data_IF_422916610922
#
_entry.id   IF_422916610922
#
_cell.length_a   1.000
_cell.length_b   1.000
_cell.length_c   1.000
_cell.angle_alpha   90.00
_cell.angle_beta   90.00
_cell.angle_gamma   90.00
#
_symmetry.space_group_name_H-M   'P 1'
#
loop_
_entity.id
_entity.type
_entity.pdbx_description
1 polymer ?
#
# COMPACT_ATOMS: atom_id res chain seq x y z
N UNK A 1 3.83 10.18 -13.88
CA UNK A 1 3.07 9.14 -13.23
C UNK A 1 2.77 9.22 -11.70
N UNK A 2 3.74 10.15 -11.02
CA UNK A 2 2.94 10.83 -9.45
C UNK A 2 1.91 11.51 -9.73
N UNK A 3 1.70 12.84 -10.55
CA UNK A 3 0.53 13.49 -10.88
C UNK A 3 -0.78 12.99 -11.36
N UNK A 4 -0.42 11.86 -12.46
CA UNK A 4 -1.61 11.20 -13.37
C UNK A 4 -2.59 10.39 -11.49
N UNK A 5 -1.16 9.83 -10.79
CA UNK A 5 -1.52 9.13 -9.48
C UNK A 5 -2.82 9.72 -8.48
N UNK A 6 -2.28 10.99 -8.36
CA UNK A 6 -2.93 12.36 -7.14
C UNK A 6 -4.29 12.74 -8.21
N UNK A 7 -4.31 12.72 -9.49
CA UNK A 7 -5.08 13.25 -10.36
C UNK A 7 -6.50 11.59 -10.22
N UNK A 8 -5.99 10.69 -10.10
CA UNK A 8 -7.28 9.89 -9.97
C UNK A 8 -7.69 9.66 -8.78
N UNK A 9 -6.67 9.95 -7.42
CA UNK A 9 -7.04 10.10 -6.34
C UNK A 9 -8.18 11.05 -6.07
N UNK A 10 -8.30 12.21 -6.57
CA UNK A 10 -9.04 13.53 -6.84
C UNK A 10 -10.42 12.78 -7.25
N UNK A 11 -10.01 12.26 -8.31
CA UNK A 11 -11.75 12.29 -9.24
C UNK A 11 -12.32 10.64 -8.31
N UNK A 12 -11.85 9.99 -7.65
CA UNK A 12 -12.61 8.64 -6.77
C UNK A 12 -13.01 9.81 -5.63
N UNK A 13 -11.56 10.36 -4.42
CA UNK A 13 -12.26 11.47 -4.21
C UNK A 13 -13.89 11.98 -4.27
N UNK A 14 -13.94 13.05 -5.31
CA UNK A 14 -15.09 13.29 -5.75
C UNK A 14 -16.15 12.30 -5.91
N UNK A 15 -16.04 11.35 -6.15
CA UNK A 15 -16.92 10.34 -7.19
C UNK A 15 -17.54 9.56 -5.80
N UNK A 16 -16.42 9.00 -5.02
CA UNK A 16 -16.95 8.41 -3.51
C UNK A 16 -18.15 8.00 -3.63
N UNK A 17 -18.94 9.42 -2.87
CA UNK A 17 -20.05 9.32 -2.42
C UNK A 17 -21.42 8.86 -2.98
N UNK A 18 -21.15 9.15 -4.47
CA UNK A 18 -22.11 8.25 -5.64
C UNK A 18 -22.03 7.03 -6.10
N UNK A 19 -20.75 6.65 -6.50
CA UNK A 19 -20.41 5.27 -6.87
C UNK A 19 -19.71 4.58 -5.94
N UNK A 20 -19.01 3.00 -6.66
CA UNK A 20 -18.39 2.58 -6.01
C UNK A 20 -17.38 2.05 -6.40
N UNK A 21 -17.40 2.52 -7.69
CA UNK A 21 -16.51 2.54 -8.61
C UNK A 21 -16.26 4.23 -9.83
N UNK A 22 -15.00 4.37 -10.57
CA UNK A 22 -14.99 5.08 -11.22
C UNK A 22 -15.70 4.89 -12.94
N UNK A 23 -16.24 5.84 -13.41
CA UNK A 23 -17.06 5.58 -14.62
C UNK A 23 -16.20 5.08 -15.49
N UNK A 24 -16.51 4.24 -16.52
CA UNK A 24 -16.01 2.93 -17.64
C UNK A 24 -15.29 4.41 -18.48
N UNK A 25 -15.94 5.59 -18.95
CA UNK A 25 -14.91 6.59 -19.94
C UNK A 25 -13.95 7.18 -19.06
N UNK A 26 -13.69 7.05 -17.80
CA UNK A 26 -13.05 7.97 -16.75
C UNK A 26 -11.72 6.77 -16.83
N UNK A 27 -11.98 5.70 -16.15
CA UNK A 27 -11.39 4.56 -16.64
C UNK A 27 -10.43 4.05 -17.70
N UNK A 28 -10.65 3.96 -18.42
CA UNK A 28 -10.40 3.84 -19.55
C UNK A 28 -9.14 5.34 -20.12
N UNK A 29 -9.92 6.27 -20.15
CA UNK A 29 -8.99 7.52 -20.36
C UNK A 29 -7.78 7.50 -19.01
N UNK A 30 -7.86 7.20 -18.19
CA UNK A 30 -6.63 7.33 -16.80
C UNK A 30 -5.90 6.16 -17.36
N UNK A 31 -6.40 4.83 -17.72
CA UNK A 31 -5.49 3.99 -18.17
C UNK A 31 -4.71 4.00 -19.38
N UNK A 32 -5.55 4.69 -20.28
CA UNK A 32 -4.44 5.29 -21.89
C UNK A 32 -3.32 5.97 -21.15
N UNK A 33 -3.65 6.95 -20.46
CA UNK A 33 -2.59 8.14 -20.07
C UNK A 33 -1.63 6.99 -19.29
N UNK A 34 -2.05 5.91 -17.96
CA UNK A 34 -0.90 5.36 -17.69
C UNK A 34 -0.09 4.97 -18.57
N UNK A 35 -0.55 3.90 -19.52
CA UNK A 35 -0.05 3.25 -20.57
C UNK A 35 1.48 4.28 -21.07
N UNK A 36 0.40 5.43 -21.74
CA UNK A 36 1.15 6.46 -22.19
C UNK A 36 2.47 6.95 -21.85
N UNK A 37 2.50 7.43 -20.47
CA UNK A 37 3.15 7.83 -19.63
C UNK A 37 4.37 6.12 -19.35
N UNK A 38 4.21 5.28 -19.43
CA UNK A 38 4.77 4.25 -19.69
C UNK A 38 5.80 3.97 -20.71
N UNK A 39 5.41 4.17 -22.06
CA UNK A 39 6.06 3.89 -22.88
C UNK A 39 6.60 5.23 -22.95
N UNK A 40 6.61 6.23 -22.99
CA UNK A 40 7.22 7.43 -22.75
C UNK A 40 8.50 7.05 -22.09
N UNK A 41 8.32 6.70 -20.75
CA UNK A 41 9.33 6.23 -19.66
C UNK A 41 9.92 5.13 -20.57
N UNK A 42 9.86 3.69 -21.02
CA UNK A 42 10.55 2.72 -21.66
C UNK A 42 11.22 3.37 -22.54
N UNK A 43 10.88 4.32 -23.81
CA UNK A 43 11.54 4.55 -24.39
C UNK A 43 12.52 5.77 -24.34
N UNK A 44 12.41 6.45 -23.79
CA UNK A 44 13.69 7.07 -22.65
C UNK A 44 15.02 6.70 -21.82
N UNK A 45 14.34 5.36 -21.12
CA UNK A 45 15.65 4.48 -20.74
C UNK A 45 16.02 3.90 -21.48
N UNK A 46 15.24 3.01 -22.90
CA UNK A 46 15.67 2.20 -23.59
C UNK A 46 17.34 3.54 -24.39
N UNK A 47 16.57 4.71 -25.30
CA UNK A 47 17.44 5.45 -25.62
C UNK A 47 19.25 6.16 -25.07
N UNK A 48 18.99 6.56 -23.55
CA UNK A 48 19.53 6.58 -22.39
C UNK A 48 21.02 5.49 -22.40
N UNK A 49 20.24 4.23 -22.39
CA UNK A 49 21.32 2.77 -22.16
C UNK A 49 21.31 1.88 -23.31
N UNK A 50 21.37 2.49 -24.81
CA UNK A 50 21.03 1.78 -25.52
C UNK A 50 22.26 1.15 -25.95
N UNK A 51 23.32 2.11 -25.07
CA UNK A 51 25.09 1.11 -25.20
C UNK A 51 25.41 -0.07 -24.47
N UNK A 52 24.42 0.04 -23.53
CA UNK A 52 24.33 -0.74 -22.00
C UNK A 52 23.99 -2.39 -22.27
N UNK A 53 22.24 -1.87 -23.46
CA UNK A 53 21.64 -3.38 -23.45
C UNK A 53 22.16 -4.04 -24.38
N UNK A 54 23.05 -3.74 -25.16
CA UNK A 54 24.00 -4.38 -26.23
C UNK A 54 25.12 -5.57 -25.71
N UNK A 55 25.13 -5.46 -24.10
CA UNK A 55 25.93 -6.27 -23.54
C UNK A 55 25.03 -7.63 -22.70
N UNK A 56 25.25 -8.95 -22.73
CA UNK A 56 24.77 -9.87 -22.52
C UNK A 56 24.54 -10.29 -21.20
N UNK A 57 25.12 -9.68 -20.43
CA UNK A 57 24.88 -8.89 -18.45
C UNK A 57 25.19 -7.71 -17.58
N UNK A 58 24.36 -6.69 -18.04
CA UNK A 58 24.18 -5.84 -17.10
C UNK A 58 22.83 -5.28 -16.58
N UNK A 59 23.24 -5.13 -14.91
CA UNK A 59 22.52 -4.71 -13.95
C UNK A 59 21.08 -3.70 -14.87
N UNK A 60 20.07 -4.20 -14.51
CA UNK A 60 19.31 -3.33 -15.36
C UNK A 60 18.79 -2.09 -14.06
N UNK A 61 18.33 -0.65 -14.89
CA UNK A 61 19.11 0.22 -14.18
C UNK A 61 17.89 0.55 -13.44
N UNK A 62 17.99 1.18 -12.25
CA UNK A 62 16.81 1.57 -11.52
C UNK A 62 15.73 2.44 -11.91
N UNK A 63 15.68 3.13 -12.88
CA UNK A 63 14.82 3.75 -13.77
C UNK A 63 13.65 2.65 -14.04
N UNK A 64 14.50 1.74 -14.98
CA UNK A 64 14.18 0.71 -15.86
C UNK A 64 13.36 -0.64 -15.04
N UNK A 65 13.93 -0.42 -13.60
CA UNK A 65 13.17 -2.32 -12.58
C UNK A 65 11.87 -1.18 -11.92
N UNK A 66 11.59 0.40 -12.10
CA UNK A 66 10.73 1.30 -11.53
C UNK A 66 9.93 0.80 -12.48
N UNK A 67 10.20 1.23 -13.74
CA UNK A 67 8.96 1.26 -15.17
C UNK A 67 8.55 -0.57 -15.12
N UNK A 68 9.46 -1.58 -14.85
CA UNK A 68 8.82 -3.03 -15.00
C UNK A 68 8.18 -2.92 -13.95
N UNK A 69 8.01 -2.28 -12.52
CA UNK A 69 7.35 -3.16 -11.54
C UNK A 69 5.84 -2.14 -11.67
N UNK A 70 5.98 -1.04 -12.20
CA UNK A 70 4.90 -0.02 -12.68
C UNK A 70 4.42 -0.97 -13.74
N UNK A 71 4.71 -1.34 -14.74
CA UNK A 71 3.88 -1.94 -16.09
C UNK A 71 3.29 -3.58 -15.05
N UNK A 72 4.21 -4.14 -14.74
CA UNK A 72 3.87 -5.47 -13.68
C UNK A 72 2.91 -5.45 -12.92
N UNK A 73 2.42 -4.73 -12.23
CA UNK A 73 1.91 -3.77 -11.08
C UNK A 73 0.61 -3.44 -10.92
N UNK A 74 0.11 -2.94 -12.88
CA UNK A 74 -0.51 -1.73 -13.59
C UNK A 74 -1.96 -2.03 -12.44
N UNK A 75 -2.65 -3.51 -12.26
CA UNK A 75 -3.66 -3.98 -11.75
C UNK A 75 -3.59 -3.37 -10.34
N UNK A 76 -2.66 -4.18 -9.73
CA UNK A 76 -3.08 -3.38 -8.40
C UNK A 76 -2.88 -2.45 -8.12
N UNK A 77 -2.03 -1.37 -8.86
CA UNK A 77 -1.48 0.35 -8.45
C UNK A 77 -3.05 0.68 -8.87
N UNK A 78 -3.72 0.87 -10.01
CA UNK A 78 -4.66 1.16 -10.25
C UNK A 78 -6.27 0.94 -9.39
N UNK A 79 -6.20 -0.39 -8.76
CA UNK A 79 -7.10 -1.18 -7.93
C UNK A 79 -8.45 -0.05 -7.24
N UNK A 80 -7.49 1.00 -6.82
CA UNK A 80 -8.51 1.84 -5.87
C UNK A 80 -9.54 2.89 -7.28
N UNK A 81 -9.30 2.49 -8.52
CA UNK A 81 -10.07 3.55 -8.92
C UNK A 81 -11.06 2.21 -9.88
N UNK A 82 -10.64 1.14 -9.34
CA UNK A 82 -12.24 -0.02 -10.32
C UNK A 82 -13.06 -0.58 -8.53
N UNK A 83 -12.46 -0.04 -7.06
CA UNK A 83 -13.39 -0.36 -6.08
C UNK A 83 -13.04 0.90 -5.15
N UNK A 84 -13.80 1.43 -4.46
CA UNK A 84 -13.07 2.55 -3.89
C UNK A 84 -13.35 2.27 -2.20
N UNK A 85 -13.14 0.89 -1.97
CA UNK A 85 -12.87 0.38 -0.95
C UNK A 85 -11.60 0.03 -0.86
N UNK A 86 -10.91 0.04 -1.89
CA UNK A 86 -9.53 -0.27 -1.61
C UNK A 86 -8.58 1.15 -1.47
N UNK A 87 -8.41 1.31 -0.47
CA UNK A 87 -7.46 2.77 -0.36
C UNK A 87 -6.15 2.83 -1.55
N UNK A 88 -6.29 4.43 -1.33
CA UNK A 88 -4.91 4.58 -2.24
C UNK A 88 -3.73 4.59 -1.94
N UNK A 89 -3.54 4.50 -0.81
CA UNK A 89 -2.55 5.04 0.53
C UNK A 89 -2.30 3.99 1.41
N UNK A 90 -1.66 3.21 1.86
CA UNK A 90 -0.86 2.55 3.29
C UNK A 90 -0.74 2.76 4.65
N UNK A 91 -0.33 4.14 4.69
CA UNK A 91 -0.61 4.91 5.55
C UNK A 91 -0.91 4.36 6.90
N UNK A 92 -1.93 3.90 7.19
CA UNK A 92 -2.57 2.88 8.32
C UNK A 92 -1.29 1.78 8.60
N UNK A 93 -0.99 0.85 7.73
CA UNK A 93 -0.02 -0.48 7.72
C UNK A 93 1.06 0.48 8.49
N UNK A 94 1.62 1.21 7.38
CA UNK A 94 3.22 1.50 7.70
C UNK A 94 2.99 2.28 8.81
N UNK A 95 2.16 2.54 9.34
CA UNK A 95 2.04 3.18 10.63
C UNK A 95 2.22 2.09 12.26
N UNK A 96 1.52 1.52 11.95
CA UNK A 96 1.38 -0.06 12.50
C UNK A 96 2.91 -0.84 12.52
N UNK A 97 3.32 -1.25 11.54
CA UNK A 97 4.68 -1.38 10.92
C UNK A 97 6.03 -0.48 11.93
N UNK A 98 5.66 0.81 11.95
CA UNK A 98 6.50 1.53 12.59
C UNK A 98 6.90 1.30 13.70
N UNK A 99 5.99 1.06 14.83
CA UNK A 99 6.15 1.21 16.18
C UNK A 99 7.03 -0.36 16.18
N UNK A 100 6.97 -1.03 15.47
CA UNK A 100 7.79 -2.32 15.54
C UNK A 100 9.29 -2.11 15.33
N UNK A 101 9.62 -1.20 13.95
CA UNK A 101 10.57 -0.22 14.29
C UNK A 101 11.55 0.33 15.08
N UNK A 102 10.17 1.16 15.63
CA UNK A 102 10.39 1.96 16.87
C UNK A 102 11.35 1.56 17.46
N UNK A 103 10.59 0.12 18.15
CA UNK A 103 10.99 -0.54 19.29
C UNK A 103 12.39 -1.75 19.12
N UNK A 104 12.57 -2.22 17.77
CA UNK A 104 13.75 -2.46 17.25
C UNK A 104 15.04 -1.48 18.19
N UNK A 105 14.49 -0.11 17.25
CA UNK A 105 16.05 0.98 17.09
C UNK A 105 15.99 1.72 18.76
N UNK A 106 15.23 1.64 19.65
CA UNK A 106 15.22 2.08 20.43
C UNK A 106 15.99 0.76 21.69
N UNK A 107 15.03 -0.10 21.68
CA UNK A 107 15.54 -1.25 22.79
C UNK A 107 16.08 -2.10 21.95
N UNK A 108 16.80 -2.70 21.03
CA UNK A 108 17.58 -3.67 20.57
C UNK A 108 16.13 -4.69 19.84
N UNK A 109 17.04 -5.50 19.02
CA UNK A 109 16.65 -7.02 18.78
C UNK A 109 15.58 -7.69 19.89
N UNK A 110 14.13 -8.19 20.07
CA UNK A 110 13.45 -8.66 20.59
C UNK A 110 14.65 -10.09 21.22
N UNK A 111 14.84 -10.57 22.39
CA UNK A 111 14.97 -11.37 22.88
C UNK A 111 14.79 -12.58 22.55
N UNK A 112 13.80 -12.71 22.57
CA UNK A 112 13.22 -14.12 22.22
C UNK A 112 12.06 -14.31 20.73
N UNK A 113 11.54 -15.03 20.01
CA UNK A 113 10.88 -15.20 19.15
C UNK A 113 9.23 -15.24 19.95
N UNK A 114 9.24 -15.51 21.19
CA UNK A 114 8.00 -15.42 21.52
C UNK A 114 7.86 -13.98 21.98
N UNK A 115 8.74 -13.37 22.63
CA UNK A 115 8.76 -11.96 22.86
C UNK A 115 8.03 -11.27 21.64
N UNK A 116 8.69 -11.40 20.77
CA UNK A 116 8.16 -10.99 19.34
C UNK A 116 6.77 -10.67 18.79
N UNK A 117 5.98 -12.57 18.93
CA UNK A 117 5.30 -12.66 18.88
C UNK A 117 3.74 -12.01 19.72
N UNK A 118 4.11 -12.37 20.64
CA UNK A 118 3.49 -11.52 21.98
C UNK A 118 3.24 -9.58 21.58
N UNK A 119 4.58 -9.25 21.24
CA UNK A 119 4.07 -7.62 21.21
C UNK A 119 3.18 -7.48 19.35
N UNK A 120 3.78 -7.92 18.67
CA UNK A 120 3.24 -8.11 17.32
C UNK A 120 1.75 -8.33 17.52
N UNK A 121 1.24 -9.44 18.48
CA UNK A 121 -0.12 -9.62 18.34
C UNK A 121 -0.85 -8.98 19.45
N UNK A 122 -0.21 -8.28 20.32
CA UNK A 122 -1.06 -7.64 21.46
C UNK A 122 -1.08 -6.07 20.59
N UNK A 123 -0.21 -5.43 19.89
CA UNK A 123 -0.45 -4.43 19.00
C UNK A 123 -1.64 -4.51 17.67
N UNK A 124 -1.28 -5.57 17.37
CA UNK A 124 -2.08 -5.90 15.74
C UNK A 124 -3.73 -6.07 16.48
N UNK A 125 -3.96 -6.82 17.86
CA UNK A 125 -5.12 -6.67 18.66
C UNK A 125 -5.56 -4.86 18.77
N UNK A 126 -5.28 -4.26 19.60
CA UNK A 126 -5.07 -2.81 19.99
C UNK A 126 -5.62 -1.68 18.23
N UNK A 127 -4.79 -2.63 17.16
CA UNK A 127 -4.96 -1.66 16.08
C UNK A 127 -6.28 -1.87 15.46
N UNK A 128 -7.04 -3.43 15.43
CA UNK A 128 -7.69 -3.65 14.92
C UNK A 128 -9.19 -3.39 15.92
N UNK A 129 -8.99 -2.94 17.19
CA UNK A 129 -9.93 -2.74 17.89
C UNK A 129 -10.25 -1.58 17.87
N UNK A 130 -8.74 -0.40 17.94
CA UNK A 130 -9.25 0.75 17.11
C UNK A 130 -10.03 1.32 16.05
N UNK A 131 -9.71 0.58 14.79
CA UNK A 131 -10.28 0.37 13.74
C UNK A 131 -11.81 0.19 13.67
N UNK A 132 -12.26 -0.35 14.53
CA UNK A 132 -13.69 -0.84 14.49
C UNK A 132 -14.09 -0.33 15.59
N UNK A 133 -13.53 1.42 15.80
CA UNK A 133 -14.09 2.64 16.75
C UNK A 133 -14.31 2.01 18.48
N UNK A 134 -13.69 0.94 18.39
CA UNK A 134 -13.93 0.69 20.03
C UNK A 134 -12.63 1.41 20.97
N UNK A 135 -12.81 1.54 22.05
CA UNK A 135 -11.70 1.75 23.13
C UNK A 135 -10.79 1.08 23.50
N UNK A 136 -9.76 1.00 23.27
CA UNK A 136 -8.75 -0.10 23.27
C UNK A 136 -8.48 -0.66 24.99
N UNK A 137 -8.55 0.65 25.95
CA UNK A 137 -8.23 -0.44 27.27
C UNK A 137 -9.62 -0.66 27.92
N UNK A 138 -10.77 -0.35 27.53
CA UNK A 138 -11.76 -1.19 27.95
C UNK A 138 -12.09 -2.90 27.19
N UNK A 139 -11.36 -3.00 25.77
CA UNK A 139 -11.16 -4.24 25.16
C UNK A 139 -10.21 -5.34 25.88
N UNK A 140 -8.92 -4.45 26.10
CA UNK A 140 -8.02 -5.02 26.52
C UNK A 140 -8.69 -5.39 28.32
N UNK A 141 -9.00 -4.81 28.90
CA UNK A 141 -9.57 -4.91 30.27
C UNK A 141 -10.24 -6.58 30.00
N UNK A 142 -11.55 -6.31 29.37
CA UNK A 142 -12.00 -6.96 28.59
C UNK A 142 -11.83 -8.96 28.54
N UNK A 143 -10.44 -8.51 28.32
CA UNK A 143 -9.32 -10.24 27.76
C UNK A 143 -8.97 -10.77 29.11
N UNK A 144 -9.48 -9.81 30.42
CA UNK A 144 -9.30 -10.66 31.37
C UNK A 144 -10.94 -10.85 32.41
N UNK A 145 -11.34 -10.65 31.76
CA UNK A 145 -12.92 -11.04 32.01
C UNK A 145 -13.32 -12.53 31.04
N UNK A 146 -14.82 -12.55 31.83
CA UNK A 146 -15.16 -14.10 30.89
C UNK A 146 -15.70 -13.97 29.45
N UNK A 147 -15.95 -12.75 29.27
CA UNK A 147 -16.17 -12.78 27.70
C UNK A 147 -15.47 -11.13 26.86
N UNK A 148 -14.19 -12.09 26.66
CA UNK A 148 -12.81 -10.59 26.03
C UNK A 148 -13.89 -10.42 24.53
N UNK A 149 -13.73 -9.08 24.27
CA UNK A 149 -13.98 -8.92 23.26
C UNK A 149 -13.02 -9.42 21.90
N UNK A 150 -13.88 -10.18 20.82
CA UNK A 150 -13.39 -10.64 19.54
C UNK A 150 -13.28 -9.99 18.90
N UNK A 151 -12.34 -9.14 18.01
CA UNK A 151 -12.38 -8.64 16.76
C UNK A 151 -12.56 -9.35 15.58
N UNK A 152 -13.91 -8.95 14.93
CA UNK A 152 -14.10 -9.87 13.60
C UNK A 152 -13.27 -9.41 12.77
N UNK A 153 -12.57 -10.44 12.18
CA UNK A 153 -11.40 -9.83 10.88
C UNK A 153 -13.08 -9.82 9.51
N UNK A 154 -12.96 -8.91 9.09
CA UNK A 154 -13.75 -8.12 8.02
C UNK A 154 -13.13 -8.08 7.03
#
# INVERSE_FOLDING_TARGET
>A
MKDLLLEIKKEVYLTKNKHKALPLDKVQYFESKYDEILKIGFDEDYDKNIKLYSKKKVKKSVSLNLLNRLSGYRKQILAFMYDFDIPFDNNLSERDLRMTKVKQKISGIFRSSTGANAFTRIRGYISTVRKQGKNALDCIKSTFTVNPFDPTWT
#
